data_IF_099281924584
#
_entry.id   IF_099281924584
#
_cell.length_a   1.000
_cell.length_b   1.000
_cell.length_c   1.000
_cell.angle_alpha   90.00
_cell.angle_beta   90.00
_cell.angle_gamma   90.00
#
_symmetry.space_group_name_H-M   'P 1'
#
loop_
_entity.id
_entity.type
_entity.pdbx_description
1 polymer ?
#
# COMPACT_ATOMS: atom_id res chain seq x y z
N UNK A 1 -37.53 -13.30 34.57
CA UNK A 1 -36.02 -13.21 34.49
C UNK A 1 -35.80 -14.13 33.24
N UNK A 2 -36.24 -15.55 33.43
CA UNK A 2 -35.83 -16.55 32.37
C UNK A 2 -36.11 -16.38 30.90
N UNK A 3 -37.27 -15.73 30.50
CA UNK A 3 -37.45 -15.15 29.02
C UNK A 3 -36.54 -14.08 28.85
N UNK A 4 -35.73 -12.82 29.34
CA UNK A 4 -34.94 -11.98 28.93
C UNK A 4 -33.40 -12.72 29.00
N UNK A 5 -33.19 -13.70 29.91
CA UNK A 5 -32.15 -14.31 28.96
C UNK A 5 -31.69 -14.80 28.12
N UNK A 6 -32.93 -15.67 27.99
CA UNK A 6 -33.15 -16.20 26.33
C UNK A 6 -33.19 -15.57 25.24
N UNK A 7 -33.38 -13.89 25.02
CA UNK A 7 -33.75 -13.28 24.47
C UNK A 7 -32.41 -12.51 24.57
N UNK A 8 -31.35 -11.84 24.83
CA UNK A 8 -30.11 -12.02 25.45
C UNK A 8 -28.90 -12.64 24.60
N UNK A 9 -29.76 -14.08 24.99
CA UNK A 9 -28.92 -15.33 24.34
C UNK A 9 -28.83 -15.42 22.72
N UNK A 10 -30.17 -15.47 22.35
CA UNK A 10 -30.15 -15.05 20.62
C UNK A 10 -29.97 -13.83 20.13
N UNK A 11 -29.95 -12.94 20.63
CA UNK A 11 -29.75 -11.36 20.35
C UNK A 11 -27.82 -11.76 20.08
N UNK A 12 -27.34 -12.43 21.53
CA UNK A 12 -25.70 -12.54 21.09
C UNK A 12 -25.49 -14.08 20.61
N UNK A 13 -25.94 -14.90 20.34
CA UNK A 13 -26.11 -15.97 19.02
C UNK A 13 -26.18 -15.28 17.31
N UNK A 14 -27.64 -14.43 17.18
CA UNK A 14 -27.59 -13.78 15.94
C UNK A 14 -26.56 -12.83 15.77
N UNK A 15 -25.88 -11.91 16.65
CA UNK A 15 -24.61 -11.26 16.61
C UNK A 15 -23.49 -11.43 15.95
N UNK A 16 -22.86 -12.82 16.67
CA UNK A 16 -22.03 -13.44 16.13
C UNK A 16 -22.25 -14.55 14.95
N UNK A 17 -23.48 -14.71 14.52
CA UNK A 17 -23.17 -15.39 13.30
C UNK A 17 -23.10 -14.41 12.31
N UNK A 18 -23.36 -13.05 12.29
CA UNK A 18 -23.11 -11.93 11.14
C UNK A 18 -22.07 -11.54 11.39
N UNK A 19 -21.21 -12.09 12.16
CA UNK A 19 -19.69 -11.72 12.06
C UNK A 19 -18.57 -12.79 11.51
N UNK A 20 -19.22 -13.99 12.08
CA UNK A 20 -18.47 -15.09 11.29
C UNK A 20 -19.70 -15.39 9.75
N UNK A 21 -19.92 -14.44 9.48
CA UNK A 21 -20.39 -14.25 7.74
C UNK A 21 -18.81 -13.57 7.63
N UNK A 22 -18.11 -14.85 7.14
CA UNK A 22 -16.88 -14.56 5.87
C UNK A 22 -16.44 -13.30 5.95
N UNK A 23 -15.73 -12.55 6.67
CA UNK A 23 -14.86 -11.50 6.82
C UNK A 23 -13.82 -11.92 5.51
N UNK A 24 -14.32 -11.26 4.28
CA UNK A 24 -13.46 -11.59 3.03
C UNK A 24 -12.28 -11.02 3.03
N UNK A 25 -11.07 -11.82 3.14
CA UNK A 25 -9.84 -10.98 2.99
C UNK A 25 -9.37 -9.98 2.33
N UNK A 26 -8.73 -8.81 2.84
CA UNK A 26 -9.18 -7.17 2.39
C UNK A 26 -8.72 -6.80 1.14
N UNK A 27 -7.74 -7.88 0.71
CA UNK A 27 -7.72 -7.69 -1.39
C UNK A 27 -8.67 -8.45 -2.19
N UNK A 28 -10.33 -8.88 -1.27
CA UNK A 28 -10.37 -9.23 -2.14
C UNK A 28 -11.35 -8.71 -2.83
N UNK A 29 -11.71 -7.23 -2.01
CA UNK A 29 -12.55 -5.79 -2.19
C UNK A 29 -11.91 -4.51 -2.19
N UNK A 30 -10.45 -4.87 -2.43
CA UNK A 30 -9.81 -3.09 -2.19
C UNK A 30 -9.85 -2.86 -3.35
N UNK A 31 -9.88 -1.40 -3.80
CA UNK A 31 -9.69 -0.76 -4.42
C UNK A 31 -8.08 -0.53 -4.82
N UNK A 32 -7.16 -0.85 -5.55
CA UNK A 32 -5.50 -0.72 -5.99
C UNK A 32 -5.64 0.06 -7.03
N UNK A 33 -4.73 1.30 -7.10
CA UNK A 33 -4.29 2.32 -7.59
C UNK A 33 -2.84 2.00 -7.65
N UNK A 34 -1.88 1.54 -9.23
CA UNK A 34 -0.42 1.19 -9.33
C UNK A 34 -0.09 2.41 -9.64
N UNK A 35 1.40 2.75 -9.34
CA UNK A 35 1.75 3.81 -9.44
C UNK A 35 3.10 3.45 -10.23
N UNK A 36 3.62 4.29 -11.08
CA UNK A 36 5.03 4.47 -11.53
C UNK A 36 5.59 5.09 -11.46
N UNK A 37 6.30 5.34 -9.95
CA UNK A 37 7.45 6.23 -9.46
C UNK A 37 7.75 7.30 -10.39
N UNK A 38 8.52 7.58 -11.03
CA UNK A 38 8.81 8.55 -11.79
C UNK A 38 8.53 9.36 -12.51
N UNK A 39 7.41 9.09 -12.93
CA UNK A 39 6.36 9.88 -13.50
C UNK A 39 5.45 10.05 -12.70
N UNK A 40 4.75 9.81 -11.64
CA UNK A 40 3.72 9.78 -10.85
C UNK A 40 3.76 11.62 -9.83
N UNK A 41 4.87 12.10 -9.38
CA UNK A 41 4.67 13.64 -8.74
C UNK A 41 6.32 13.72 -8.57
N UNK A 42 7.02 14.65 -8.94
CA UNK A 42 8.29 15.05 -8.21
C UNK A 42 8.02 15.96 -7.02
N UNK A 43 9.00 16.03 -5.77
CA UNK A 43 8.65 16.58 -4.99
C UNK A 43 9.42 17.27 -4.92
N UNK A 44 11.21 17.49 -5.52
CA UNK A 44 11.85 18.40 -5.08
C UNK A 44 12.33 19.16 -6.32
N UNK A 45 12.11 19.44 -7.58
CA UNK A 45 12.20 20.19 -8.45
C UNK A 45 13.12 19.02 -9.51
N UNK A 46 13.57 17.95 -9.41
CA UNK A 46 14.62 17.26 -10.73
C UNK A 46 13.72 17.07 -11.53
N UNK A 47 12.74 16.51 -11.78
CA UNK A 47 12.11 16.28 -12.90
C UNK A 47 11.68 14.95 -12.92
N UNK A 48 11.84 14.31 -12.09
CA UNK A 48 11.52 12.60 -11.49
C UNK A 48 10.39 12.39 -10.70
N UNK A 49 9.65 12.10 -10.41
CA UNK A 49 8.93 11.44 -9.29
C UNK A 49 9.49 10.58 -8.49
N UNK A 50 9.58 10.70 -6.46
CA UNK A 50 10.37 10.37 -5.88
C UNK A 50 9.37 9.78 -4.86
N UNK A 51 9.51 9.06 -3.52
CA UNK A 51 8.84 8.59 -2.37
C UNK A 51 8.15 9.95 -1.73
N UNK A 52 8.78 10.96 -1.65
CA UNK A 52 7.96 12.25 -0.93
C UNK A 52 7.00 12.66 -1.58
N UNK A 53 7.24 12.84 -2.90
CA UNK A 53 5.84 12.88 -4.15
C UNK A 53 4.91 12.05 -3.39
N UNK A 54 5.27 10.39 -3.94
CA UNK A 54 4.01 9.64 -3.33
C UNK A 54 3.48 9.97 -2.31
N UNK A 55 4.33 10.01 -0.79
CA UNK A 55 3.60 9.94 0.20
C UNK A 55 2.78 11.62 0.32
N UNK A 56 3.47 12.50 -0.43
CA UNK A 56 2.33 13.54 -0.55
C UNK A 56 0.87 13.15 -0.96
N UNK A 57 0.70 12.59 -2.01
CA UNK A 57 -0.30 12.40 -2.64
C UNK A 57 -1.18 11.33 -1.94
N UNK A 58 -1.08 10.15 -1.12
CA UNK A 58 -1.28 9.61 -0.53
C UNK A 58 -2.75 9.89 0.22
N UNK A 59 -2.89 11.16 0.95
CA UNK A 59 -4.06 11.13 1.04
C UNK A 59 -5.20 11.44 0.11
N UNK A 60 -5.15 12.23 -1.21
CA UNK A 60 -5.55 12.05 -2.03
C UNK A 60 -6.40 10.63 -2.99
N UNK A 61 -5.45 10.04 -3.04
CA UNK A 61 -5.78 8.21 -3.09
C UNK A 61 -6.93 7.96 -1.93
N UNK A 62 -6.71 8.01 -1.05
CA UNK A 62 -7.73 7.99 -0.03
C UNK A 62 -9.13 8.13 0.10
N UNK A 63 -8.77 9.72 -0.06
CA UNK A 63 -10.29 10.38 -0.52
C UNK A 63 -10.60 9.93 -1.57
N UNK A 64 -9.98 9.51 -2.97
CA UNK A 64 -10.64 9.13 -3.92
C UNK A 64 -11.30 7.90 -3.93
N UNK A 65 -10.90 6.72 -2.11
CA UNK A 65 -11.78 5.48 -2.14
C UNK A 65 -10.37 4.59 -2.87
N UNK A 66 -9.12 4.58 -3.03
CA UNK A 66 -8.24 3.87 -2.67
C UNK A 66 -7.98 3.04 -1.47
N UNK A 67 -7.83 1.20 -1.21
CA UNK A 67 -7.32 0.95 0.01
C UNK A 67 -5.66 0.49 -0.40
N UNK A 68 -5.34 0.11 -1.14
CA UNK A 68 -4.22 -0.13 -1.54
C UNK A 68 -3.25 0.30 -2.57
N UNK A 69 -2.01 0.79 -2.79
CA UNK A 69 -0.84 1.39 -3.74
C UNK A 69 0.03 0.36 -3.79
N UNK A 70 -0.36 0.00 -5.37
CA UNK A 70 0.97 -1.11 -5.83
C UNK A 70 1.95 0.16 -6.68
N UNK A 71 3.34 -0.36 -6.00
CA UNK A 71 4.05 0.77 -6.26
C UNK A 71 5.26 -0.10 -7.89
N UNK A 72 5.57 0.16 -9.04
CA UNK A 72 6.59 -0.05 -9.52
C UNK A 72 7.41 -0.16 -9.30
N UNK A 73 8.87 -0.83 -9.75
CA UNK A 73 9.84 -1.00 -9.32
C UNK A 73 10.73 0.38 -8.32
N UNK A 74 11.04 0.58 -7.41
CA UNK A 74 11.75 1.54 -6.71
C UNK A 74 13.51 1.46 -6.03
N UNK A 75 13.72 0.27 -6.41
CA UNK A 75 14.54 -0.38 -5.94
C UNK A 75 16.00 -0.24 -6.86
N UNK A 76 17.16 0.20 -6.35
CA UNK A 76 18.16 0.18 -6.95
C UNK A 76 18.48 -0.07 -8.29
N UNK A 77 18.79 0.52 -9.74
CA UNK A 77 18.68 -0.41 -10.95
C UNK A 77 19.64 0.72 -11.31
N UNK A 78 20.03 0.25 -12.85
CA UNK A 78 21.09 1.03 -13.86
C UNK A 78 19.86 1.63 -14.72
N UNK A 79 18.55 1.38 -14.67
CA UNK A 79 17.21 1.61 -15.41
C UNK A 79 17.48 1.26 -16.85
N UNK A 80 18.23 0.22 -17.30
CA UNK A 80 17.43 -0.29 -18.64
C UNK A 80 16.53 -0.74 -19.09
N UNK A 81 15.80 -0.84 -18.02
CA UNK A 81 14.62 -1.37 -18.10
C UNK A 81 13.53 -0.72 -17.08
N UNK A 82 13.53 0.67 -16.80
CA UNK A 82 13.17 1.72 -15.87
C UNK A 82 12.99 0.84 -14.38
N UNK A 83 13.55 0.29 -13.99
CA UNK A 83 13.89 -0.24 -12.91
C UNK A 83 13.23 -2.02 -12.45
N UNK A 84 13.24 -2.24 -13.68
CA UNK A 84 12.82 -3.58 -13.84
C UNK A 84 14.18 -5.13 -13.45
N UNK A 85 15.02 -3.85 -14.12
CA UNK A 85 16.85 -4.71 -14.07
C UNK A 85 17.26 -3.96 -12.81
N UNK A 86 16.77 -4.59 -11.72
CA UNK A 86 17.47 -4.61 -10.36
C UNK A 86 18.81 -4.94 -9.78
N UNK A 87 19.54 -4.17 -9.42
CA UNK A 87 20.95 -4.25 -9.44
C UNK A 87 21.26 -4.37 -7.12
N UNK A 88 20.18 -3.66 -6.84
CA UNK A 88 20.12 -4.60 -5.49
C UNK A 88 18.26 -4.34 -4.55
N UNK A 89 17.96 -5.67 -3.77
CA UNK A 89 16.72 -5.78 -3.98
C UNK A 89 16.90 -4.93 -2.41
N UNK A 90 17.78 -5.20 -1.51
CA UNK A 90 17.14 -4.19 -0.06
C UNK A 90 17.78 -2.38 0.04
N UNK A 91 17.85 -1.82 -1.03
CA UNK A 91 18.26 -0.51 -1.03
C UNK A 91 17.06 0.23 -2.07
N UNK A 92 16.66 1.40 -1.96
CA UNK A 92 15.63 2.30 -2.84
C UNK A 92 17.31 2.70 -3.58
N UNK A 93 16.78 2.54 -4.93
CA UNK A 93 17.46 3.75 -6.02
C UNK A 93 17.52 5.45 -5.92
N UNK A 94 19.04 6.12 -5.68
CA UNK A 94 18.61 7.14 -4.86
C UNK A 94 17.94 8.25 -5.61
N UNK A 95 17.90 7.91 -6.93
CA UNK A 95 16.44 8.55 -7.75
C UNK A 95 15.56 8.84 -7.04
N UNK A 96 14.47 8.13 -6.33
CA UNK A 96 13.20 8.14 -5.50
C UNK A 96 13.72 8.78 -4.15
N UNK A 97 14.65 8.13 -3.67
CA UNK A 97 14.70 9.32 -1.96
C UNK A 97 15.71 8.23 -1.75
N UNK A 98 15.90 7.92 0.14
CA UNK A 98 16.20 7.25 0.84
C UNK A 98 15.49 6.02 1.48
N UNK A 99 15.88 5.17 2.47
CA UNK A 99 14.86 3.98 3.07
C UNK A 99 14.82 4.87 4.16
N UNK A 100 15.03 5.67 4.49
CA UNK A 100 14.41 6.55 5.72
C UNK A 100 12.73 7.10 4.69
N UNK A 101 13.44 7.21 3.90
CA UNK A 101 11.97 8.33 2.88
C UNK A 101 11.27 7.11 2.51
N UNK A 102 11.36 5.66 2.59
CA UNK A 102 10.84 4.84 2.20
C UNK A 102 9.83 4.63 3.52
N UNK A 103 10.35 4.07 4.98
CA UNK A 103 9.58 3.69 5.92
C UNK A 103 9.01 4.89 6.07
N UNK A 104 8.95 6.28 6.21
CA UNK A 104 8.09 7.25 6.11
C UNK A 104 6.99 7.62 5.71
N UNK A 105 7.25 6.92 3.93
CA UNK A 105 5.72 6.35 3.47
C UNK A 105 5.22 5.39 3.88
N UNK A 106 5.65 4.00 4.54
CA UNK A 106 5.14 3.11 5.02
C UNK A 106 4.59 3.60 6.27
N UNK A 107 5.06 4.45 7.34
CA UNK A 107 4.51 5.20 8.39
C UNK A 107 3.09 5.93 7.93
N UNK A 108 3.01 6.75 7.09
CA UNK A 108 2.08 7.87 7.06
C UNK A 108 1.14 7.16 5.75
N UNK A 109 1.22 5.89 5.29
CA UNK A 109 0.25 4.65 4.41
C UNK A 109 -0.70 3.90 6.04
N UNK A 110 0.07 3.58 6.69
CA UNK A 110 -0.48 2.88 7.88
C UNK A 110 -1.19 3.74 8.75
N UNK A 111 -1.03 5.23 9.28
CA UNK A 111 -1.70 6.32 10.04
C UNK A 111 -2.99 6.25 9.12
N UNK A 112 -3.12 6.48 7.74
CA UNK A 112 -4.58 6.85 7.07
C UNK A 112 -5.12 5.54 6.36
N UNK A 113 -4.72 4.36 7.32
CA UNK A 113 -5.17 3.15 6.43
C UNK A 113 -4.88 2.71 4.85
N UNK A 114 -3.97 2.83 4.04
CA UNK A 114 -3.79 2.63 2.93
C UNK A 114 -2.61 1.63 2.78
N UNK A 115 -2.62 0.94 2.00
CA UNK A 115 -1.54 -0.28 2.03
C UNK A 115 -0.77 -0.45 1.07
N UNK A 116 0.52 -0.24 0.89
CA UNK A 116 1.35 -0.36 -0.13
C UNK A 116 1.88 -1.94 -0.17
N UNK A 117 2.02 -2.45 -1.59
CA UNK A 117 3.22 -3.17 -2.36
C UNK A 117 3.91 -2.76 -2.68
N UNK A 118 4.61 -3.56 -2.99
CA UNK A 118 5.76 -3.80 -3.90
C UNK A 118 6.20 -4.37 -5.34
N UNK A 119 6.25 -4.48 -6.20
CA UNK A 119 6.84 -5.17 -7.44
C UNK A 119 7.90 -5.74 -6.74
N UNK A 120 8.17 -7.26 -7.25
CA UNK A 120 8.69 -8.01 -6.84
C UNK A 120 9.42 -8.77 -8.30
N UNK A 121 10.82 -8.58 -8.65
CA UNK A 121 11.26 -9.05 -9.66
C UNK A 121 12.56 -10.22 -9.46
N UNK A 122 11.72 -11.59 -9.19
CA UNK A 122 12.57 -12.42 -9.23
C UNK A 122 13.51 -13.27 -10.67
N UNK A 123 12.71 -13.35 -11.56
CA UNK A 123 13.33 -13.26 -12.81
C UNK A 123 14.17 -13.58 -13.29
N UNK A 124 14.51 -12.13 -13.18
CA UNK A 124 16.34 -11.91 -13.06
C UNK A 124 16.67 -10.35 -12.19
N UNK A 125 17.42 -10.22 -12.82
CA UNK A 125 18.87 -9.28 -11.84
C UNK A 125 19.46 -8.14 -13.23
N UNK A 126 19.78 -6.91 -13.07
CA UNK A 126 20.78 -6.34 -13.82
C UNK A 126 22.31 -6.77 -13.78
#
# INVERSE_FOLDING_TARGET
MWTFLRFLAVLAVIIAVTDAADSKAWWKTASFYQIYPRSFKDSDGDGIGDIKGIMQQLPYLKEIGIDATWLSPVFTSPMADFGYDVANFTEIDPMFGTLEDFEALLAKAKEIGVKIILDFVPNHTS
#
